data_IF_689184115244
#
_entry.id   IF_689184115244
#
_cell.length_a   1.000
_cell.length_b   1.000
_cell.length_c   1.000
_cell.angle_alpha   90.00
_cell.angle_beta   90.00
_cell.angle_gamma   90.00
#
_symmetry.space_group_name_H-M   'P 1'
#
loop_
_entity.id
_entity.type
_entity.pdbx_description
1 polymer ?
#
# COMPACT_ATOMS: atom_id res chain seq x y z
N UNK A 1 -11.06 -25.43 -2.08
CA UNK A 1 -11.27 -24.73 -1.22
C UNK A 1 -13.03 -25.05 -1.14
N UNK A 2 -13.56 -24.99 0.16
CA UNK A 2 -15.13 -24.84 0.72
C UNK A 2 -15.47 -23.39 -0.01
N UNK A 3 -17.14 -23.39 0.13
CA UNK A 3 -18.04 -22.09 -0.42
C UNK A 3 -17.80 -21.42 1.29
N UNK A 4 -17.21 -21.88 2.48
CA UNK A 4 -17.48 -20.72 3.54
C UNK A 4 -15.96 -20.30 3.26
N UNK A 5 -14.84 -20.64 2.93
CA UNK A 5 -14.10 -20.17 2.98
C UNK A 5 -13.94 -19.01 2.05
N UNK A 6 -14.68 -19.19 0.93
CA UNK A 6 -14.47 -18.03 -0.34
C UNK A 6 -15.36 -17.04 0.41
N UNK A 7 -16.52 -17.23 0.90
CA UNK A 7 -17.48 -16.40 1.48
C UNK A 7 -16.61 -14.87 2.38
N UNK A 8 -16.20 -15.87 3.36
CA UNK A 8 -14.60 -15.69 4.28
C UNK A 8 -13.53 -14.39 4.34
N UNK A 9 -13.14 -14.88 2.78
CA UNK A 9 -12.34 -14.18 1.35
C UNK A 9 -13.36 -12.80 1.48
N UNK A 10 -14.46 -12.93 0.64
CA UNK A 10 -15.37 -12.12 0.43
C UNK A 10 -15.68 -11.12 1.17
N UNK A 11 -15.83 -11.36 2.51
CA UNK A 11 -16.22 -10.46 3.47
C UNK A 11 -14.70 -9.10 4.00
N UNK A 12 -13.26 -9.02 3.29
CA UNK A 12 -12.75 -8.33 4.04
C UNK A 12 -12.36 -7.64 2.38
N UNK A 13 -12.33 -6.48 2.54
CA UNK A 13 -11.67 -5.55 1.01
C UNK A 13 -10.65 -5.33 1.59
N UNK A 14 -9.69 -6.49 0.70
CA UNK A 14 -8.29 -6.76 1.15
C UNK A 14 -7.27 -5.12 0.14
N UNK A 15 -7.45 -4.56 1.22
CA UNK A 15 -6.85 -2.97 0.78
C UNK A 15 -5.51 -2.99 0.37
N UNK A 16 -4.78 -4.17 0.35
CA UNK A 16 -3.82 -4.27 -0.47
C UNK A 16 -3.63 -4.87 -1.84
N UNK A 17 -4.36 -4.85 -2.23
CA UNK A 17 -5.02 -6.13 -3.69
C UNK A 17 -4.72 -7.41 -4.05
N UNK A 18 -4.65 -8.17 -4.89
CA UNK A 18 -4.26 -9.15 -5.49
C UNK A 18 -3.38 -9.87 -4.40
N UNK A 19 -2.05 -8.95 -4.46
CA UNK A 19 -1.33 -9.39 -3.22
C UNK A 19 -1.36 -9.87 -1.97
N UNK A 20 -2.15 -8.98 -1.55
CA UNK A 20 -2.55 -9.65 0.18
C UNK A 20 -3.59 -10.74 0.14
N UNK A 21 -4.79 -10.88 -1.00
CA UNK A 21 -5.38 -12.21 -1.47
C UNK A 21 -4.44 -13.10 -1.36
N UNK A 22 -3.40 -13.03 -2.29
CA UNK A 22 -2.80 -14.15 -2.56
C UNK A 22 -1.44 -14.80 -1.55
N UNK A 23 -1.25 -13.65 -0.56
CA UNK A 23 -0.62 -14.08 0.42
C UNK A 23 -1.61 -14.78 1.53
N UNK A 24 -2.60 -14.15 1.74
CA UNK A 24 -4.10 -14.74 2.76
C UNK A 24 -3.97 -16.31 2.26
N UNK A 25 -4.33 -16.29 1.02
CA UNK A 25 -4.56 -17.72 0.13
C UNK A 25 -3.60 -18.65 0.45
N UNK A 26 -2.29 -18.38 0.14
CA UNK A 26 -1.02 -19.06 0.48
C UNK A 26 -0.39 -19.45 1.77
N UNK A 27 -0.89 -18.55 2.76
CA UNK A 27 -1.11 -18.97 4.25
C UNK A 27 -1.76 -20.03 4.25
N UNK A 28 -3.24 -19.70 3.76
CA UNK A 28 -3.93 -20.79 4.18
C UNK A 28 -4.21 -21.92 3.98
N UNK A 29 -3.17 -22.37 2.48
CA UNK A 29 -2.90 -23.20 1.98
C UNK A 29 -1.51 -24.13 2.79
N UNK A 30 -0.72 -23.08 2.78
CA UNK A 30 0.31 -24.30 3.99
C UNK A 30 -0.10 -23.99 4.89
N UNK A 31 -1.06 -23.77 6.18
CA UNK A 31 -1.73 -24.11 7.32
C UNK A 31 -3.03 -24.89 7.29
N UNK A 32 -3.45 -25.22 6.14
CA UNK A 32 -4.29 -26.25 5.96
C UNK A 32 -3.94 -27.97 6.38
N UNK A 33 -4.61 -28.94 7.18
CA UNK A 33 -4.04 -29.80 7.31
C UNK A 33 -4.59 -30.64 6.19
N UNK A 34 -5.53 -30.68 5.08
CA UNK A 34 -6.26 -31.55 4.71
C UNK A 34 -6.20 -30.38 3.07
N UNK A 35 -6.83 -31.42 1.96
CA UNK A 35 -6.53 -31.69 0.62
C UNK A 35 -7.59 -30.28 0.04
N UNK A 36 -8.43 -29.26 1.10
CA UNK A 36 -9.54 -28.22 0.87
C UNK A 36 -9.10 -27.57 2.01
N UNK A 37 -8.80 -26.10 1.08
CA UNK A 37 -8.83 -25.13 2.31
C UNK A 37 -10.12 -24.67 3.05
N UNK A 38 -10.63 -24.46 4.46
CA UNK A 38 -11.73 -24.54 4.76
C UNK A 38 -11.47 -22.92 5.54
N UNK A 39 -13.16 -22.54 6.13
CA UNK A 39 -13.28 -21.44 6.24
C UNK A 39 -11.69 -20.93 7.70
N UNK A 40 -11.44 -21.99 8.83
CA UNK A 40 -10.92 -22.11 9.87
C UNK A 40 -8.93 -22.03 9.49
N UNK A 41 -9.30 -22.64 7.99
CA UNK A 41 -7.56 -21.75 7.34
C UNK A 41 -7.57 -20.74 7.14
N UNK A 42 -8.53 -19.90 6.44
CA UNK A 42 -8.66 -18.61 6.24
C UNK A 42 -8.53 -17.08 7.57
N UNK A 43 -7.06 -17.19 7.91
CA UNK A 43 -6.62 -16.13 8.75
C UNK A 43 -6.46 -14.95 7.99
N UNK A 44 -7.61 -14.02 8.03
CA UNK A 44 -7.54 -12.64 7.45
C UNK A 44 -7.00 -11.82 8.74
N UNK A 45 -6.39 -11.27 8.22
CA UNK A 45 -5.84 -9.76 8.92
C UNK A 45 -6.94 -9.07 9.69
N UNK A 46 -6.86 -9.12 11.54
CA UNK A 46 -7.43 -8.48 11.79
C UNK A 46 -7.35 -7.16 11.29
N UNK A 47 -8.33 -6.29 10.77
CA UNK A 47 -8.46 -5.14 10.67
C UNK A 47 -6.99 -4.03 11.46
N UNK A 48 -5.99 -4.33 10.82
CA UNK A 48 -4.76 -3.27 11.20
C UNK A 48 -4.63 -2.32 10.44
N UNK A 49 -5.60 -1.59 9.94
CA UNK A 49 -5.36 -1.19 8.83
C UNK A 49 -5.28 -0.10 9.36
N UNK A 50 -4.39 0.41 10.20
CA UNK A 50 -3.74 1.77 11.08
C UNK A 50 -3.48 2.78 9.71
N UNK A 51 -3.91 3.66 9.42
CA UNK A 51 -3.45 4.34 8.06
C UNK A 51 -2.43 5.11 8.32
N UNK A 52 -1.42 4.66 7.17
CA UNK A 52 -0.14 4.89 6.92
C UNK A 52 -0.06 5.99 7.02
N UNK A 53 0.47 6.88 8.00
CA UNK A 53 0.99 8.77 8.23
C UNK A 53 2.00 8.70 8.00
N UNK A 54 2.17 9.79 7.36
CA UNK A 54 3.66 10.25 6.71
C UNK A 54 4.06 10.69 7.47
N UNK A 55 4.21 11.29 8.70
CA UNK A 55 4.92 11.89 9.90
C UNK A 55 5.21 10.53 10.62
N UNK A 56 4.70 9.16 10.76
CA UNK A 56 5.49 7.94 11.16
C UNK A 56 6.21 7.42 10.35
N UNK A 57 5.84 7.18 8.97
CA UNK A 57 6.90 6.46 8.55
C UNK A 57 7.98 6.71 7.95
N UNK A 58 8.47 8.00 7.66
CA UNK A 58 9.22 9.21 7.01
C UNK A 58 10.03 9.55 7.92
N UNK A 59 10.93 8.05 8.33
CA UNK A 59 12.36 8.03 8.81
C UNK A 59 13.41 8.57 7.76
N UNK A 60 14.37 9.72 8.45
CA UNK A 60 15.26 10.15 7.53
C UNK A 60 14.53 10.53 5.93
N UNK A 61 14.35 9.98 4.76
CA UNK A 61 13.65 10.67 3.85
C UNK A 61 12.66 9.45 2.83
N UNK A 62 12.10 9.81 1.58
CA UNK A 62 11.45 8.71 0.96
C UNK A 62 12.37 7.41 0.51
N UNK A 63 12.85 7.42 -0.20
CA UNK A 63 14.03 6.52 -0.34
C UNK A 63 14.12 5.32 0.25
N UNK A 64 14.53 5.69 2.08
CA UNK A 64 14.79 4.78 2.74
C UNK A 64 13.71 4.08 3.57
N UNK A 65 12.68 5.09 3.74
CA UNK A 65 11.35 4.38 4.56
C UNK A 65 10.12 3.79 3.43
N UNK A 66 10.74 4.21 2.04
CA UNK A 66 9.38 3.59 1.41
C UNK A 66 9.94 3.16 -0.14
N UNK A 67 10.92 3.57 -0.70
CA UNK A 67 11.43 3.08 -2.25
C UNK A 67 11.80 1.96 -2.08
N UNK A 68 12.53 1.88 -1.05
CA UNK A 68 13.45 0.86 -0.75
C UNK A 68 12.90 -0.37 -0.33
N UNK A 69 11.87 -0.36 1.32
CA UNK A 69 10.82 -0.72 1.04
C UNK A 69 10.00 -1.66 0.26
N UNK A 70 9.37 -0.91 -0.45
CA UNK A 70 8.73 -1.53 -1.29
C UNK A 70 9.39 -2.79 -2.52
N UNK A 71 10.59 -1.90 -3.28
CA UNK A 71 11.22 -2.97 -3.82
C UNK A 71 11.65 -4.35 -2.96
N UNK A 72 12.38 -3.93 -2.06
CA UNK A 72 12.42 -5.20 -1.03
C UNK A 72 11.25 -6.00 -1.05
N UNK A 73 10.06 -5.66 -1.39
CA UNK A 73 8.47 -6.01 -0.60
C UNK A 73 7.89 -6.27 0.60
N UNK A 74 9.04 -5.07 1.17
CA UNK A 74 8.30 -5.46 2.50
C UNK A 74 7.06 -4.43 3.06
N UNK A 75 6.95 -3.64 1.79
CA UNK A 75 5.34 -2.76 1.60
C UNK A 75 4.58 -3.31 0.78
N UNK A 76 3.99 -2.76 0.48
CA UNK A 76 2.66 -2.94 -0.63
C UNK A 76 2.59 -1.63 -1.40
N UNK A 77 2.00 -1.83 -2.98
CA UNK A 77 1.31 -0.78 -3.49
C UNK A 77 0.75 0.37 -2.75
N UNK A 78 -0.29 -0.41 -2.26
CA UNK A 78 -1.49 0.81 -1.27
C UNK A 78 -1.10 1.09 -0.59
N UNK A 79 0.32 0.87 0.28
CA UNK A 79 0.32 1.48 1.40
C UNK A 79 1.42 2.80 0.93
N UNK A 80 2.19 2.51 -0.31
CA UNK A 80 2.77 3.66 -0.95
C UNK A 80 1.70 4.66 -1.46
N UNK A 81 0.80 4.01 -2.36
CA UNK A 81 -0.46 4.97 -2.50
C UNK A 81 -1.23 6.28 -2.04
N UNK A 82 -1.60 5.77 -0.80
CA UNK A 82 -1.82 5.58 0.69
C UNK A 82 -1.45 7.28 1.14
N UNK A 83 0.07 7.00 1.59
CA UNK A 83 0.72 7.93 1.24
C UNK A 83 0.88 9.12 0.68
N UNK A 84 0.94 8.74 -0.67
CA UNK A 84 0.79 9.67 -1.89
C UNK A 84 -0.30 10.72 -2.04
N UNK A 85 -1.70 9.60 -1.44
CA UNK A 85 -2.66 10.76 -1.40
C UNK A 85 -2.54 11.49 -0.27
N UNK A 86 -2.50 11.48 0.89
CA UNK A 86 -2.23 11.90 2.12
C UNK A 86 -0.98 13.25 1.68
N UNK A 87 0.02 13.08 1.29
CA UNK A 87 0.58 14.22 0.81
C UNK A 87 0.28 14.77 -0.24
N UNK A 88 -0.72 14.49 -1.37
CA UNK A 88 -1.53 15.33 -2.19
C UNK A 88 -2.72 16.51 -1.84
N UNK A 89 -3.36 15.34 -0.33
CA UNK A 89 -4.54 16.22 0.56
C UNK A 89 -3.49 17.29 1.05
N UNK A 90 -2.44 17.41 1.81
CA UNK A 90 -2.05 18.28 2.28
C UNK A 90 -1.04 18.93 2.40
N UNK A 91 -1.03 18.90 0.26
CA UNK A 91 -0.25 19.99 -0.28
C UNK A 91 -1.30 20.62 -1.72
N UNK A 92 -2.59 20.20 -1.52
CA UNK A 92 -3.74 20.71 -2.39
C UNK A 92 -2.86 20.39 -3.88
N UNK A 93 -2.71 19.20 -4.19
CA UNK A 93 -2.82 18.40 -5.73
C UNK A 93 -1.50 19.03 -5.70
N UNK A 94 -0.50 19.19 -5.35
CA UNK A 94 1.20 19.68 -5.61
C UNK A 94 1.91 18.56 -5.24
N UNK A 95 2.43 17.62 -6.34
CA UNK A 95 3.58 16.96 -5.75
C UNK A 95 5.33 17.65 -5.60
N UNK A 96 5.20 18.88 -6.21
CA UNK A 96 6.58 19.58 -5.58
C UNK A 96 6.19 20.03 -4.35
N UNK A 97 5.05 20.26 -4.27
CA UNK A 97 5.12 20.89 -2.68
C UNK A 97 5.08 19.69 -1.79
N UNK A 98 4.52 18.61 -2.29
CA UNK A 98 4.80 17.57 -1.34
C UNK A 98 6.07 17.40 -0.94
N UNK A 99 7.37 17.18 -1.78
CA UNK A 99 8.50 16.91 -1.46
C UNK A 99 9.31 16.72 0.39
N UNK A 100 9.15 18.29 0.31
CA UNK A 100 9.21 18.10 1.98
C UNK A 100 8.43 17.19 3.23
N UNK A 101 7.65 17.06 3.00
CA UNK A 101 6.28 15.97 3.81
C UNK A 101 6.94 14.96 3.63
N UNK A 102 7.84 14.26 2.60
CA UNK A 102 8.54 13.34 2.30
C UNK A 102 10.49 12.87 2.14
N UNK A 103 10.65 14.49 3.04
CA UNK A 103 11.87 14.95 2.95
C UNK A 103 12.91 14.46 1.95
N UNK A 104 12.84 15.19 0.27
CA UNK A 104 12.79 14.72 -0.48
C UNK A 104 13.30 16.16 -1.10
N UNK A 105 15.07 16.04 -1.52
CA UNK A 105 15.72 16.97 -2.04
C UNK A 105 14.47 17.56 -3.48
N UNK A 106 14.73 18.99 -3.97
CA UNK A 106 14.24 19.04 -4.95
C UNK A 106 15.10 18.57 -6.61
N UNK A 107 16.28 18.11 -6.16
CA UNK A 107 16.85 17.64 -6.99
C UNK A 107 16.44 16.51 -7.40
N UNK A 108 16.05 15.41 -6.83
CA UNK A 108 15.16 14.46 -6.46
C UNK A 108 14.02 14.11 -7.18
N UNK A 109 12.94 15.44 -7.39
CA UNK A 109 11.72 15.33 -8.21
C UNK A 109 11.68 14.73 -9.09
N UNK A 110 12.60 14.51 -9.96
CA UNK A 110 12.60 14.15 -11.62
C UNK A 110 12.98 12.41 -10.80
N UNK A 111 13.06 12.01 -10.28
CA UNK A 111 13.63 10.02 -9.85
C UNK A 111 12.61 9.97 -8.96
N UNK A 112 12.07 11.12 -7.95
CA UNK A 112 10.43 10.26 -7.79
C UNK A 112 9.50 10.53 -8.50
N UNK A 113 9.14 11.20 -9.25
CA UNK A 113 8.22 11.24 -10.36
C UNK A 113 8.32 9.92 -11.06
N UNK A 114 9.07 9.56 -11.81
CA UNK A 114 9.87 8.05 -12.70
C UNK A 114 9.75 7.08 -11.61
N UNK A 115 10.20 7.12 -10.47
CA UNK A 115 9.33 5.88 -9.10
C UNK A 115 7.80 5.63 -9.42
N UNK A 116 7.13 6.83 -9.42
CA UNK A 116 5.87 6.67 -8.93
C UNK A 116 5.03 6.06 -10.54
N UNK A 117 5.87 6.50 -11.59
CA UNK A 117 5.13 6.23 -12.98
C UNK A 117 5.65 4.70 -13.21
N UNK A 118 6.93 4.53 -12.85
CA UNK A 118 7.00 2.96 -12.92
C UNK A 118 6.91 2.04 -12.22
N UNK A 119 5.80 2.06 -10.98
CA UNK A 119 5.32 1.28 -10.27
C UNK A 119 3.93 2.03 -10.07
N UNK A 120 3.20 2.21 -11.36
CA UNK A 120 2.40 2.62 -11.16
C UNK A 120 1.43 3.48 -10.06
N UNK A 121 2.10 4.43 -9.24
CA UNK A 121 1.35 4.90 -8.19
C UNK A 121 1.18 6.43 -8.10
N UNK A 122 1.78 7.00 -9.33
CA UNK A 122 1.03 8.25 -9.72
C UNK A 122 -0.27 8.18 -9.94
N UNK A 123 -1.47 8.92 -8.81
CA UNK A 123 -1.91 9.12 -8.83
C UNK A 123 -2.74 11.13 -8.97
N UNK A 124 -3.71 11.17 -9.90
CA UNK A 124 -4.13 11.98 -9.99
C UNK A 124 -4.35 13.51 -9.43
N UNK A 125 -3.71 14.33 -9.16
CA UNK A 125 -3.64 15.06 -8.49
C UNK A 125 -4.76 16.37 -8.58
N UNK A 126 -5.79 16.28 -9.69
CA UNK A 126 -6.46 17.20 -9.78
C UNK A 126 -7.90 17.38 -9.15
N UNK A 127 -8.06 15.59 -8.34
CA UNK A 127 -9.13 16.03 -7.29
C UNK A 127 -8.88 16.67 -5.69
N UNK A 128 -7.70 16.66 -5.37
CA UNK A 128 -7.12 17.41 -4.58
C UNK A 128 -6.96 19.30 -4.17
N UNK A 129 -7.25 19.60 -6.13
CA UNK A 129 -6.91 21.19 -5.83
C UNK A 129 -8.61 21.39 -5.53
N UNK A 130 -8.44 22.41 -4.51
CA UNK A 130 -9.74 22.72 -4.24
C UNK A 130 -10.28 23.57 -5.60
N UNK A 131 -11.00 23.99 -5.77
CA UNK A 131 -11.97 24.76 -6.89
C UNK A 131 -12.31 26.48 -6.39
#
# INVERSE_FOLDING_TARGET
MTDAAVAKLMTYTFPGNIRELENVVESAACTASAAVIDADDVMLPLETDRPWHVDEVIVGDFWESVARPYSERLITKNQVEHLIRQGLERTGGSYKKMLPLFRIQESDYKRFMDFLRRHNCNIDFRGYRRK
#
